data_IF_667456385375
#
_entry.id   IF_667456385375
#
_cell.length_a   1.000
_cell.length_b   1.000
_cell.length_c   1.000
_cell.angle_alpha   90.00
_cell.angle_beta   90.00
_cell.angle_gamma   90.00
#
_symmetry.space_group_name_H-M   'P 1'
#
loop_
_entity.id
_entity.type
_entity.pdbx_description
1 polymer ?
#
# COMPACT_ATOMS: atom_id res chain seq x y z
N UNK A 1 -13.41 1.24 -11.45
CA UNK A 1 -12.43 0.01 -11.55
C UNK A 1 -13.10 -1.21 -12.84
N UNK A 2 -12.23 -1.25 -13.40
CA UNK A 2 -12.93 -2.67 -14.25
C UNK A 2 -11.65 -3.85 -13.10
N UNK A 3 -12.26 -5.14 -13.05
CA UNK A 3 -11.83 -5.92 -12.51
C UNK A 3 -10.47 -6.67 -12.81
N UNK A 4 -9.70 -6.44 -12.32
CA UNK A 4 -8.23 -6.54 -12.75
C UNK A 4 -7.35 -5.52 -13.53
N UNK A 5 -7.75 -4.50 -13.56
CA UNK A 5 -7.40 -3.42 -14.36
C UNK A 5 -6.98 -2.25 -13.39
N UNK A 6 -7.21 -2.06 -12.33
CA UNK A 6 -6.83 -1.41 -11.55
C UNK A 6 -5.03 -1.13 -11.51
N UNK A 7 -4.42 0.07 -11.71
CA UNK A 7 -2.69 -0.26 -11.87
C UNK A 7 -2.73 1.06 -10.77
N UNK A 8 -1.44 1.18 -10.15
CA UNK A 8 -0.34 2.17 -9.51
C UNK A 8 0.61 2.04 -10.84
N UNK A 9 1.30 2.72 -11.07
CA UNK A 9 1.99 3.41 -11.79
C UNK A 9 3.23 3.71 -10.70
N UNK A 10 4.04 3.04 -10.42
CA UNK A 10 5.10 3.16 -9.94
C UNK A 10 6.30 3.44 -10.33
N UNK A 11 7.73 4.16 -9.63
CA UNK A 11 9.02 4.09 -10.14
C UNK A 11 9.93 2.72 -10.57
N UNK A 12 9.64 2.07 -9.03
CA UNK A 12 10.08 0.55 -9.18
C UNK A 12 9.38 -0.44 -8.93
N UNK A 13 9.31 -1.98 -9.20
CA UNK A 13 8.70 -2.62 -9.14
C UNK A 13 8.49 -3.47 -7.76
N UNK A 14 7.27 -3.30 -7.18
CA UNK A 14 7.02 -3.96 -6.32
C UNK A 14 7.57 -5.33 -5.92
N UNK A 15 8.51 -5.85 -4.71
CA UNK A 15 8.57 -7.13 -4.41
C UNK A 15 7.97 -8.09 -3.31
N UNK A 16 6.77 -6.97 -2.96
CA UNK A 16 5.81 -7.56 -2.50
C UNK A 16 4.50 -6.85 -2.05
N UNK A 17 3.20 -7.64 -2.00
CA UNK A 17 2.17 -7.12 -1.56
C UNK A 17 1.14 -7.58 -0.02
N UNK A 18 1.59 -6.96 1.17
CA UNK A 18 1.25 -7.68 2.19
C UNK A 18 -0.28 -6.98 2.51
N UNK A 19 -0.73 -7.41 3.63
CA UNK A 19 -2.17 -7.05 4.01
C UNK A 19 -1.92 -6.70 5.76
N UNK A 20 -1.51 -5.41 5.85
CA UNK A 20 -1.40 -4.73 7.68
C UNK A 20 -2.58 -4.82 8.57
N UNK A 21 -3.61 -5.08 8.08
CA UNK A 21 -4.74 -5.17 8.96
C UNK A 21 -5.22 -4.06 9.39
N UNK A 22 -5.48 -3.35 10.38
CA UNK A 22 -6.31 -2.71 10.97
C UNK A 22 -5.38 -1.96 11.68
N UNK A 23 -5.76 -0.25 10.84
CA UNK A 23 -4.87 0.89 11.48
C UNK A 23 -5.74 1.45 12.44
N UNK A 24 -5.91 1.58 13.60
CA UNK A 24 -6.43 2.23 14.71
C UNK A 24 -6.63 3.99 14.93
N UNK A 25 -5.39 4.82 14.53
CA UNK A 25 -5.80 6.03 13.46
C UNK A 25 -4.97 6.42 12.58
N UNK A 26 -5.60 7.55 11.56
CA UNK A 26 -4.75 7.83 10.68
C UNK A 26 -4.15 9.08 10.66
N UNK A 27 -2.82 8.58 11.78
CA UNK A 27 -1.92 9.67 12.09
C UNK A 27 -0.23 8.82 11.88
N UNK A 28 0.88 9.22 11.94
CA UNK A 28 2.08 8.74 11.70
C UNK A 28 2.14 7.77 12.59
N UNK A 29 1.65 7.11 13.99
CA UNK A 29 1.73 6.44 15.13
C UNK A 29 0.90 5.13 14.40
N UNK A 30 -0.23 5.71 14.60
CA UNK A 30 -1.34 4.76 14.09
C UNK A 30 -1.10 3.68 13.01
N UNK A 31 -0.33 4.47 11.99
CA UNK A 31 0.06 3.72 10.50
C UNK A 31 1.36 3.02 10.65
N UNK A 32 2.45 3.14 11.32
CA UNK A 32 3.45 2.84 11.74
C UNK A 32 3.14 1.74 12.74
N UNK A 33 2.42 1.60 14.03
CA UNK A 33 2.10 0.34 14.22
C UNK A 33 2.04 -1.11 13.58
N UNK A 34 1.37 -0.67 11.96
CA UNK A 34 0.88 -1.77 11.27
C UNK A 34 1.87 -1.80 10.47
N UNK A 35 2.54 -0.61 9.64
CA UNK A 35 2.98 -0.53 8.89
C UNK A 35 4.44 -0.56 9.05
N UNK A 36 5.45 -2.26 9.76
CA UNK A 36 6.30 -2.53 10.57
C UNK A 36 7.65 -3.24 9.59
N UNK A 37 8.71 -2.77 9.76
CA UNK A 37 9.71 -3.51 9.09
C UNK A 37 9.88 -4.92 9.02
N UNK A 38 8.43 -5.89 9.43
CA UNK A 38 8.36 -7.11 8.48
C UNK A 38 6.93 -6.99 7.69
N UNK A 39 5.95 -6.32 7.80
CA UNK A 39 4.90 -6.19 7.13
C UNK A 39 5.00 -5.38 5.83
N UNK A 40 6.16 -4.28 5.75
CA UNK A 40 6.06 -3.68 4.90
C UNK A 40 7.65 -2.93 4.36
N UNK A 41 7.90 -4.53 4.08
CA UNK A 41 9.38 -4.18 3.63
C UNK A 41 9.93 -3.42 2.65
N UNK A 42 11.40 -3.12 2.31
CA UNK A 42 11.88 -2.19 1.50
C UNK A 42 11.64 -2.90 -0.29
N UNK A 43 11.32 -2.07 -0.78
CA UNK A 43 10.24 -1.95 -1.75
C UNK A 43 8.94 -2.72 -1.89
N UNK A 44 8.32 -2.94 -1.10
CA UNK A 44 7.15 -3.74 -1.05
C UNK A 44 5.90 -2.33 -1.09
N UNK A 45 5.13 -3.08 -1.48
CA UNK A 45 3.85 -1.92 -1.12
C UNK A 45 2.64 -2.85 -0.02
N UNK A 46 1.61 -2.14 0.83
CA UNK A 46 1.06 -3.01 1.85
C UNK A 46 -0.06 -2.15 1.05
N UNK A 47 -1.45 -3.24 1.96
CA UNK A 47 -2.83 -2.58 2.13
C UNK A 47 -3.08 -2.75 3.60
N UNK A 48 -3.67 -2.00 4.16
CA UNK A 48 -4.55 -1.80 5.46
C UNK A 48 -5.96 -0.95 6.01
N UNK A 49 -6.65 -1.25 6.12
CA UNK A 49 -7.85 -0.52 6.80
C UNK A 49 -7.97 0.53 7.24
N UNK A 50 -8.88 1.12 7.91
CA UNK A 50 -9.22 2.03 8.90
C UNK A 50 -10.78 2.84 8.89
N UNK A 51 -11.50 2.13 9.64
CA UNK A 51 -13.06 1.71 9.59
C UNK A 51 -13.37 1.18 8.59
N UNK A 52 -14.39 1.60 7.58
CA UNK A 52 -15.06 0.65 6.49
C UNK A 52 -14.05 1.21 5.30
N UNK A 53 -12.45 2.23 5.27
CA UNK A 53 -11.78 2.50 4.05
C UNK A 53 -10.42 1.66 3.78
N UNK A 54 -10.31 1.76 2.81
CA UNK A 54 -9.14 1.04 2.35
C UNK A 54 -8.38 1.88 1.89
N UNK A 55 -6.59 1.43 2.12
CA UNK A 55 -5.64 2.25 1.69
C UNK A 55 -4.41 1.12 1.41
N UNK A 56 -3.87 1.56 0.17
CA UNK A 56 -2.60 1.37 -0.11
C UNK A 56 -1.40 1.96 0.58
N UNK A 57 -0.36 1.36 1.29
CA UNK A 57 0.87 2.06 1.33
C UNK A 57 2.35 1.57 0.22
N UNK A 58 2.72 2.82 -0.31
CA UNK A 58 3.91 2.09 -0.89
C UNK A 58 5.10 2.50 -0.34
N UNK A 59 6.24 1.82 -0.45
CA UNK A 59 7.70 1.83 0.22
C UNK A 59 8.26 2.60 -0.55
N UNK A 60 9.12 3.64 0.31
CA UNK A 60 10.56 4.27 -0.22
C UNK A 60 11.77 3.40 -0.35
N UNK A 61 11.69 1.91 -0.36
CA UNK A 61 13.01 1.72 -0.22
C UNK A 61 13.65 1.54 1.02
N UNK A 62 12.92 1.53 2.10
CA UNK A 62 13.45 1.76 3.68
C UNK A 62 12.25 0.99 4.05
N UNK A 63 12.85 -0.37 4.91
CA UNK A 63 11.88 -0.79 5.75
C UNK A 63 10.97 -0.17 6.84
N UNK A 64 9.83 -0.25 6.91
CA UNK A 64 9.09 0.50 7.94
C UNK A 64 8.11 1.67 7.72
N UNK A 65 7.37 2.14 7.95
CA UNK A 65 6.42 3.49 7.68
C UNK A 65 7.40 4.84 7.58
N UNK A 66 7.47 5.40 6.50
CA UNK A 66 8.46 6.81 6.76
C UNK A 66 6.86 7.64 6.15
N UNK A 67 6.71 8.76 7.22
CA UNK A 67 5.56 9.54 7.37
C UNK A 67 5.49 10.88 5.99
N UNK A 68 6.83 10.93 5.21
CA UNK A 68 7.94 12.09 4.26
C UNK A 68 7.78 11.50 3.15
N UNK A 69 8.01 10.04 3.27
CA UNK A 69 8.73 9.65 1.94
C UNK A 69 7.93 8.09 1.16
N UNK A 70 7.16 7.94 1.97
CA UNK A 70 6.19 6.53 1.57
C UNK A 70 4.75 7.31 1.16
N UNK A 71 3.97 6.56 0.21
CA UNK A 71 3.28 7.34 0.01
C UNK A 71 1.92 6.09 0.03
N UNK A 72 0.87 7.08 0.83
CA UNK A 72 -0.53 6.48 1.37
C UNK A 72 -1.59 6.85 0.24
N UNK A 73 -2.45 6.24 -0.31
CA UNK A 73 -3.87 6.41 -1.27
C UNK A 73 -4.97 5.46 -0.94
N UNK A 74 -5.55 6.12 -0.13
CA UNK A 74 -7.33 5.53 -0.29
C UNK A 74 -7.66 5.16 -1.49
N UNK A 75 -8.25 3.75 -1.32
CA UNK A 75 -8.80 3.14 -2.76
C UNK A 75 -10.40 2.76 -2.24
N UNK A 76 -10.94 3.37 -3.07
CA UNK A 76 -12.40 3.56 -3.64
C UNK A 76 -12.89 3.24 -4.71
N UNK A 77 -14.23 2.11 -4.89
CA UNK A 77 -14.36 1.78 -5.91
C UNK A 77 -13.70 0.73 -6.24
N UNK A 78 -12.52 0.04 -5.82
CA UNK A 78 -12.59 -1.51 -5.96
C UNK A 78 -13.37 -2.09 -6.04
N UNK A 79 -13.32 -2.98 -7.49
CA UNK A 79 -14.08 -4.02 -7.55
C UNK A 79 -13.56 -5.32 -7.96
N UNK A 80 -12.71 -6.04 -6.43
CA UNK A 80 -11.59 -7.17 -6.28
C UNK A 80 -11.02 -6.68 -5.52
N UNK A 81 -9.48 -7.59 -5.29
CA UNK A 81 -8.98 -7.38 -4.75
C UNK A 81 -7.08 -7.17 -5.06
N UNK A 82 -7.18 -6.26 -4.45
CA UNK A 82 -5.42 -5.79 -5.38
C UNK A 82 -4.53 -6.78 -4.92
N UNK A 83 -3.42 -7.35 -5.83
CA UNK A 83 -2.43 -8.25 -5.55
C UNK A 83 -1.11 -7.25 -6.03
N UNK A 84 0.04 -8.35 -6.10
CA UNK A 84 1.64 -7.74 -6.76
C UNK A 84 1.17 -7.48 -8.12
N UNK A 85 0.33 -7.51 -8.81
CA UNK A 85 0.40 -7.30 -10.54
C UNK A 85 -0.37 -5.64 -10.58
N UNK A 86 -1.24 -5.62 -9.91
CA UNK A 86 -1.65 -4.15 -9.48
C UNK A 86 -0.72 -3.15 -9.63
N UNK A 87 0.95 -3.29 -9.66
CA UNK A 87 2.10 -2.42 -9.57
C UNK A 87 2.32 -2.33 -11.10
N UNK A 88 2.50 -1.49 -11.48
CA UNK A 88 3.03 -1.31 -13.42
C UNK A 88 4.28 -0.13 -13.23
N UNK A 89 5.33 -0.26 -13.54
CA UNK A 89 6.06 0.76 -13.99
C UNK A 89 5.91 1.07 -15.27
N UNK A 90 5.12 0.43 -16.03
CA UNK A 90 4.96 1.18 -17.73
C UNK A 90 3.68 1.83 -17.84
N UNK A 91 3.25 2.98 -18.07
CA UNK A 91 2.04 3.28 -18.70
C UNK A 91 1.45 2.53 -19.67
N UNK A 92 0.78 1.81 -19.86
CA UNK A 92 -0.42 1.16 -20.50
C UNK A 92 -1.21 2.07 -21.19
#
# INVERSE_FOLDING_TARGET
ANTGNDLFLVTIARTGFSNAGIVATLDTNGIAAQLTNTTFTANSAAQFSFGSRTFVAINDATAGFGATTDAIIEVTGLTGTLGLNNFTTTLV
#
